data_IF_346121993741
#
_entry.id   IF_346121993741
#
_cell.length_a   1.000
_cell.length_b   1.000
_cell.length_c   1.000
_cell.angle_alpha   90.00
_cell.angle_beta   90.00
_cell.angle_gamma   90.00
#
_symmetry.space_group_name_H-M   'P 1'
#
loop_
_entity.id
_entity.type
_entity.pdbx_description
1 polymer ?
2 non-polymer ?
3 water ?
#
# COMPACT_ATOMS: atom_id res chain seq x y z
N UNK A 7 -0.32 -19.50 -2.45
CA UNK A 7 1.10 -19.15 -2.32
C UNK A 7 1.51 -19.01 -0.85
N UNK A 8 2.68 -19.54 -0.52
CA UNK A 8 3.20 -19.52 0.85
C UNK A 8 4.06 -18.27 1.03
N UNK A 9 3.48 -17.25 1.64
CA UNK A 9 4.16 -15.99 1.88
C UNK A 9 4.27 -15.78 3.39
N UNK A 10 5.41 -15.27 3.82
CA UNK A 10 5.65 -14.97 5.23
C UNK A 10 5.77 -13.46 5.38
N UNK A 11 4.94 -12.87 6.26
CA UNK A 11 4.88 -11.43 6.42
C UNK A 11 5.55 -11.02 7.72
N UNK A 12 6.28 -9.91 7.67
CA UNK A 12 6.95 -9.37 8.85
C UNK A 12 6.64 -7.89 8.93
N UNK A 13 6.43 -7.41 10.15
CA UNK A 13 6.35 -5.98 10.37
C UNK A 13 7.64 -5.28 10.02
N UNK A 14 7.52 -3.97 9.79
CA UNK A 14 8.66 -3.11 9.49
C UNK A 14 9.05 -2.38 10.76
N UNK A 15 10.35 -2.33 11.04
CA UNK A 15 10.91 -1.70 12.22
C UNK A 15 12.28 -1.18 11.83
N UNK A 16 12.94 -0.48 12.77
CA UNK A 16 14.25 0.08 12.46
C UNK A 16 15.21 -0.99 11.93
N UNK A 17 15.14 -2.19 12.49
CA UNK A 17 16.12 -3.23 12.20
C UNK A 17 16.03 -3.73 10.75
N UNK A 18 14.86 -3.73 10.13
CA UNK A 18 14.73 -4.20 8.75
C UNK A 18 14.29 -3.10 7.80
N UNK A 19 14.34 -1.84 8.25
CA UNK A 19 13.86 -0.73 7.43
C UNK A 19 14.58 -0.66 6.09
N UNK A 20 15.88 -0.94 6.07
CA UNK A 20 16.62 -0.81 4.81
C UNK A 20 16.10 -1.79 3.74
N UNK A 21 15.52 -2.92 4.17
CA UNK A 21 14.91 -3.83 3.20
C UNK A 21 13.80 -3.13 2.43
N UNK A 22 12.96 -2.37 3.14
CA UNK A 22 11.89 -1.63 2.47
C UNK A 22 12.46 -0.53 1.58
N UNK A 23 13.51 0.14 2.06
CA UNK A 23 14.14 1.19 1.24
C UNK A 23 14.69 0.62 -0.06
N UNK A 24 15.32 -0.55 -0.01
CA UNK A 24 15.85 -1.17 -1.23
C UNK A 24 14.70 -1.50 -2.18
N UNK A 25 13.64 -2.14 -1.67
CA UNK A 25 12.49 -2.45 -2.51
C UNK A 25 11.94 -1.21 -3.19
N UNK A 26 11.80 -0.12 -2.41
CA UNK A 26 11.23 1.10 -2.96
C UNK A 26 12.13 1.71 -4.03
N UNK A 27 13.45 1.59 -3.83
CA UNK A 27 14.40 2.16 -4.80
C UNK A 27 14.29 1.46 -6.15
N UNK A 28 14.00 0.17 -6.13
CA UNK A 28 13.83 -0.60 -7.37
C UNK A 28 12.46 -0.32 -7.97
N UNK A 29 11.43 -0.26 -7.13
CA UNK A 29 10.05 -0.26 -7.60
C UNK A 29 9.53 1.13 -7.95
N UNK A 30 10.05 2.18 -7.33
CA UNK A 30 9.42 3.47 -7.45
C UNK A 30 10.43 4.53 -7.83
N UNK A 31 10.02 5.57 -8.56
CA UNK A 31 11.00 6.37 -9.30
C UNK A 31 11.89 7.27 -8.45
N UNK A 32 11.43 7.76 -7.30
CA UNK A 32 12.20 8.74 -6.53
C UNK A 32 12.33 8.26 -5.08
N UNK A 33 13.30 8.84 -4.38
CA UNK A 33 13.51 8.54 -2.96
C UNK A 33 12.31 8.97 -2.13
N UNK A 34 11.81 8.09 -1.27
CA UNK A 34 10.73 8.44 -0.35
C UNK A 34 11.29 9.16 0.87
N UNK A 35 10.50 10.08 1.42
CA UNK A 35 11.05 10.86 2.52
C UNK A 35 10.88 10.15 3.86
N UNK A 36 11.51 10.71 4.88
CA UNK A 36 11.51 10.05 6.18
C UNK A 36 10.15 10.03 6.86
N UNK A 37 9.20 10.92 6.50
CA UNK A 37 7.87 10.80 7.07
C UNK A 37 7.11 9.61 6.48
N UNK A 38 7.33 9.29 5.20
CA UNK A 38 6.78 8.05 4.66
C UNK A 38 7.20 6.87 5.54
N UNK A 39 8.49 6.78 5.85
CA UNK A 39 8.98 5.63 6.62
C UNK A 39 8.47 5.65 8.05
N UNK A 40 8.43 6.82 8.69
CA UNK A 40 7.88 6.89 10.03
C UNK A 40 6.40 6.52 10.02
N UNK A 41 5.62 7.06 9.08
CA UNK A 41 4.21 6.73 9.01
C UNK A 41 4.00 5.23 8.77
N UNK A 42 4.81 4.66 7.89
CA UNK A 42 4.71 3.22 7.60
C UNK A 42 4.90 2.38 8.86
N UNK A 43 5.96 2.67 9.63
CA UNK A 43 6.22 1.91 10.84
C UNK A 43 5.10 2.12 11.85
N UNK A 44 4.60 3.37 11.96
CA UNK A 44 3.56 3.68 12.93
C UNK A 44 2.23 3.03 12.59
N UNK A 45 2.06 2.57 11.36
CA UNK A 45 0.81 1.94 10.95
C UNK A 45 0.70 0.49 11.42
N UNK A 46 1.75 -0.05 12.03
CA UNK A 46 1.57 -1.32 12.74
C UNK A 46 1.33 -2.47 11.77
N UNK A 47 0.25 -3.22 12.02
CA UNK A 47 -0.06 -4.41 11.23
C UNK A 47 -0.38 -4.08 9.79
N UNK A 48 -0.59 -2.82 9.46
CA UNK A 48 -0.96 -2.46 8.10
C UNK A 48 0.24 -2.29 7.18
N UNK A 49 1.46 -2.39 7.71
CA UNK A 49 2.66 -2.29 6.89
C UNK A 49 3.41 -3.62 7.04
N UNK A 50 3.67 -4.29 5.93
CA UNK A 50 4.32 -5.60 6.01
C UNK A 50 5.34 -5.78 4.90
N UNK A 51 6.45 -6.44 5.22
CA UNK A 51 7.36 -7.03 4.24
C UNK A 51 6.91 -8.45 3.93
N UNK A 52 7.03 -8.86 2.67
CA UNK A 52 6.72 -10.22 2.25
C UNK A 52 8.01 -10.97 1.94
N UNK A 53 8.11 -12.20 2.46
CA UNK A 53 9.21 -13.10 2.21
C UNK A 53 8.68 -14.33 1.49
N UNK A 54 9.37 -14.71 0.42
CA UNK A 54 9.02 -15.89 -0.35
C UNK A 54 10.33 -16.48 -0.84
N UNK A 55 10.44 -17.80 -0.82
CA UNK A 55 11.64 -18.47 -1.31
C UNK A 55 12.87 -17.97 -0.53
N UNK A 56 12.66 -17.62 0.75
CA UNK A 56 13.68 -17.23 1.70
C UNK A 56 14.27 -15.85 1.40
N UNK A 57 13.53 -14.99 0.70
CA UNK A 57 14.01 -13.68 0.28
C UNK A 57 12.92 -12.65 0.48
N UNK A 58 13.29 -11.43 0.87
CA UNK A 58 12.34 -10.34 0.93
C UNK A 58 12.04 -9.85 -0.48
N UNK A 59 10.78 -9.97 -0.93
CA UNK A 59 10.47 -9.72 -2.34
C UNK A 59 9.32 -8.75 -2.53
N UNK A 60 8.72 -8.22 -1.47
CA UNK A 60 7.65 -7.26 -1.67
C UNK A 60 7.26 -6.61 -0.37
N UNK A 61 6.37 -5.63 -0.47
CA UNK A 61 5.93 -4.91 0.73
C UNK A 61 4.62 -4.17 0.44
N UNK A 62 3.86 -3.96 1.51
CA UNK A 62 2.76 -2.99 1.52
C UNK A 62 3.03 -2.05 2.68
N UNK A 63 2.80 -0.76 2.43
CA UNK A 63 3.10 0.28 3.43
C UNK A 63 1.90 1.23 3.48
N UNK A 64 1.30 1.38 4.65
CA UNK A 64 0.13 2.22 4.83
C UNK A 64 0.39 3.32 5.85
N UNK A 65 -0.48 4.32 5.81
CA UNK A 65 -0.55 5.38 6.80
C UNK A 65 -1.95 5.34 7.40
N UNK A 66 -2.06 5.47 8.71
CA UNK A 66 -3.37 5.50 9.36
C UNK A 66 -3.79 6.93 9.64
N UNK A 67 -5.08 7.24 9.39
CA UNK A 67 -5.59 8.61 9.44
C UNK A 67 -6.91 8.66 10.17
N UNK A 68 -7.07 9.68 11.02
CA UNK A 68 -8.29 9.89 11.79
C UNK A 68 -9.12 10.97 11.12
N UNK A 69 -10.39 10.67 10.87
CA UNK A 69 -11.33 11.60 10.27
C UNK A 69 -11.97 12.48 11.33
N UNK A 70 -12.55 13.61 10.88
CA UNK A 70 -13.20 14.54 11.80
C UNK A 70 -14.40 13.91 12.50
N UNK A 71 -15.02 12.91 11.88
CA UNK A 71 -16.13 12.18 12.47
C UNK A 71 -15.71 11.35 13.67
N UNK A 72 -14.42 11.15 13.89
CA UNK A 72 -13.92 10.16 14.82
C UNK A 72 -13.58 8.83 14.18
N UNK A 73 -14.02 8.62 12.94
CA UNK A 73 -13.73 7.38 12.25
C UNK A 73 -12.27 7.34 11.81
N UNK A 74 -11.80 6.12 11.54
CA UNK A 74 -10.41 5.87 11.18
C UNK A 74 -10.36 5.25 9.79
N UNK A 75 -9.33 5.59 9.03
CA UNK A 75 -9.19 5.01 7.70
C UNK A 75 -7.72 4.71 7.43
N UNK A 76 -7.49 3.88 6.41
CA UNK A 76 -6.17 3.40 6.01
C UNK A 76 -5.86 3.98 4.63
N UNK A 77 -4.68 4.55 4.46
CA UNK A 77 -4.19 5.02 3.19
C UNK A 77 -3.06 4.12 2.74
N UNK A 78 -3.21 3.48 1.58
CA UNK A 78 -2.12 2.67 1.04
C UNK A 78 -1.12 3.60 0.37
N UNK A 79 0.09 3.71 0.95
CA UNK A 79 1.12 4.55 0.34
C UNK A 79 1.84 3.83 -0.80
N UNK A 80 2.20 2.57 -0.59
CA UNK A 80 2.89 1.78 -1.62
C UNK A 80 2.48 0.32 -1.49
N UNK A 81 2.42 -0.36 -2.64
CA UNK A 81 2.28 -1.81 -2.69
C UNK A 81 3.11 -2.27 -3.88
N UNK A 82 4.02 -3.21 -3.67
CA UNK A 82 4.86 -3.64 -4.78
C UNK A 82 5.54 -4.96 -4.52
N UNK A 83 5.80 -5.69 -5.60
CA UNK A 83 6.48 -6.98 -5.59
C UNK A 83 7.60 -6.92 -6.63
N UNK A 84 8.77 -7.43 -6.27
CA UNK A 84 9.87 -7.44 -7.23
C UNK A 84 9.51 -8.23 -8.47
N UNK A 85 9.97 -7.74 -9.62
CA UNK A 85 9.60 -8.31 -10.92
C UNK A 85 9.73 -9.82 -11.00
N UNK A 86 10.85 -10.45 -10.60
CA UNK A 86 10.95 -11.91 -10.77
C UNK A 86 9.91 -12.70 -10.00
N UNK A 87 9.18 -12.08 -9.06
CA UNK A 87 8.27 -12.78 -8.16
C UNK A 87 6.81 -12.34 -8.33
N UNK A 88 6.48 -11.67 -9.41
CA UNK A 88 5.11 -11.23 -9.67
C UNK A 88 4.27 -12.36 -10.27
N UNK A 89 2.95 -12.19 -10.20
CA UNK A 89 2.03 -13.11 -10.83
C UNK A 89 1.85 -14.43 -10.14
N UNK A 90 2.27 -14.58 -8.89
CA UNK A 90 2.07 -15.85 -8.19
C UNK A 90 1.35 -15.61 -6.87
N UNK A 91 0.74 -14.45 -6.72
CA UNK A 91 -0.15 -14.20 -5.59
C UNK A 91 0.42 -13.42 -4.43
N UNK A 92 1.69 -13.00 -4.49
CA UNK A 92 2.28 -12.32 -3.34
C UNK A 92 1.64 -10.96 -3.12
N UNK A 93 1.40 -10.20 -4.19
CA UNK A 93 0.77 -8.90 -4.01
C UNK A 93 -0.65 -9.04 -3.46
N UNK A 94 -1.38 -10.05 -3.92
CA UNK A 94 -2.71 -10.32 -3.39
C UNK A 94 -2.64 -10.73 -1.91
N UNK A 95 -1.62 -11.50 -1.54
CA UNK A 95 -1.44 -11.88 -0.15
C UNK A 95 -1.26 -10.64 0.74
N UNK A 96 -0.42 -9.69 0.29
CA UNK A 96 -0.20 -8.46 1.04
C UNK A 96 -1.50 -7.65 1.20
N UNK A 97 -2.22 -7.49 0.11
CA UNK A 97 -3.43 -6.67 0.17
C UNK A 97 -4.54 -7.36 0.96
N UNK A 98 -4.68 -8.68 0.80
CA UNK A 98 -5.66 -9.42 1.59
C UNK A 98 -5.37 -9.26 3.07
N UNK A 99 -4.09 -9.32 3.45
CA UNK A 99 -3.72 -9.12 4.86
C UNK A 99 -4.24 -7.77 5.35
N UNK A 100 -3.97 -6.72 4.58
CA UNK A 100 -4.35 -5.38 5.00
C UNK A 100 -5.86 -5.25 5.04
N UNK A 101 -6.57 -5.84 4.08
CA UNK A 101 -8.03 -5.76 4.09
C UNK A 101 -8.61 -6.50 5.29
N UNK A 102 -8.05 -7.67 5.61
CA UNK A 102 -8.50 -8.40 6.78
C UNK A 102 -8.27 -7.58 8.03
N UNK A 103 -7.15 -6.87 8.08
CA UNK A 103 -6.84 -6.05 9.23
C UNK A 103 -7.77 -4.83 9.32
N UNK A 104 -8.23 -4.30 8.18
CA UNK A 104 -9.24 -3.25 8.22
C UNK A 104 -10.48 -3.71 8.98
N UNK A 105 -10.94 -4.92 8.73
CA UNK A 105 -12.12 -5.43 9.42
C UNK A 105 -11.83 -5.67 10.90
N UNK A 106 -10.68 -6.28 11.20
CA UNK A 106 -10.35 -6.64 12.58
C UNK A 106 -10.16 -5.42 13.45
N UNK A 107 -9.57 -4.37 12.89
CA UNK A 107 -9.33 -3.13 13.63
C UNK A 107 -10.40 -2.07 13.41
N UNK A 108 -11.53 -2.45 12.80
CA UNK A 108 -12.71 -1.59 12.71
C UNK A 108 -12.41 -0.30 11.97
N UNK A 109 -11.64 -0.40 10.89
CA UNK A 109 -11.43 0.74 10.01
C UNK A 109 -12.68 0.95 9.15
N UNK A 110 -13.03 2.22 8.92
CA UNK A 110 -14.23 2.50 8.14
C UNK A 110 -13.96 2.46 6.64
N UNK A 111 -12.73 2.68 6.21
CA UNK A 111 -12.43 2.85 4.79
C UNK A 111 -10.95 2.63 4.55
N UNK A 112 -10.60 2.19 3.35
CA UNK A 112 -9.22 2.17 2.90
C UNK A 112 -9.18 2.82 1.52
N UNK A 113 -8.12 3.57 1.23
CA UNK A 113 -8.07 4.25 -0.06
C UNK A 113 -6.63 4.48 -0.47
N UNK A 114 -6.47 4.87 -1.74
CA UNK A 114 -5.17 5.21 -2.29
C UNK A 114 -5.41 6.09 -3.50
N UNK A 115 -4.31 6.63 -4.04
CA UNK A 115 -4.34 7.36 -5.30
C UNK A 115 -3.67 6.52 -6.38
N UNK A 116 -4.27 6.51 -7.57
CA UNK A 116 -3.75 5.81 -8.74
C UNK A 116 -3.78 6.78 -9.91
N UNK A 117 -2.64 6.95 -10.59
CA UNK A 117 -2.63 7.80 -11.77
C UNK A 117 -3.68 7.30 -12.75
N UNK A 118 -4.32 8.23 -13.47
CA UNK A 118 -5.47 7.86 -14.28
C UNK A 118 -5.11 6.98 -15.46
N UNK A 119 -3.86 7.01 -15.91
CA UNK A 119 -3.41 6.15 -17.00
C UNK A 119 -2.86 4.82 -16.51
N UNK A 120 -2.90 4.55 -15.21
CA UNK A 120 -2.39 3.30 -14.65
C UNK A 120 -3.51 2.26 -14.62
N UNK A 121 -3.85 1.79 -15.83
CA UNK A 121 -4.95 0.86 -15.98
C UNK A 121 -4.69 -0.46 -15.28
N UNK A 122 -3.44 -0.93 -15.27
CA UNK A 122 -3.12 -2.18 -14.60
C UNK A 122 -3.48 -2.12 -13.12
N UNK A 123 -3.19 -0.98 -12.49
CA UNK A 123 -3.45 -0.85 -11.06
C UNK A 123 -4.93 -0.73 -10.77
N UNK A 124 -5.66 0.06 -11.57
CA UNK A 124 -7.10 0.17 -11.38
C UNK A 124 -7.75 -1.19 -11.50
N UNK A 125 -7.41 -1.93 -12.55
CA UNK A 125 -7.92 -3.28 -12.71
C UNK A 125 -7.57 -4.16 -11.51
N UNK A 126 -6.33 -4.03 -11.00
CA UNK A 126 -5.91 -4.85 -9.88
C UNK A 126 -6.74 -4.56 -8.62
N UNK A 127 -6.90 -3.28 -8.28
CA UNK A 127 -7.62 -2.94 -7.04
C UNK A 127 -9.11 -3.21 -7.14
N UNK A 128 -9.72 -3.06 -8.32
CA UNK A 128 -11.13 -3.38 -8.46
C UNK A 128 -11.42 -4.85 -8.19
N UNK A 129 -10.44 -5.72 -8.42
CA UNK A 129 -10.61 -7.14 -8.13
C UNK A 129 -10.81 -7.38 -6.64
N UNK A 130 -10.31 -6.49 -5.78
CA UNK A 130 -10.42 -6.62 -4.34
C UNK A 130 -11.57 -5.83 -3.75
N UNK A 131 -12.47 -5.31 -4.59
CA UNK A 131 -13.63 -4.57 -4.12
C UNK A 131 -13.48 -3.07 -4.08
N UNK A 132 -12.35 -2.52 -4.52
CA UNK A 132 -12.20 -1.07 -4.57
C UNK A 132 -12.98 -0.50 -5.75
N UNK A 133 -13.32 0.79 -5.63
CA UNK A 133 -14.00 1.51 -6.68
C UNK A 133 -13.43 2.93 -6.74
N UNK A 134 -13.51 3.54 -7.92
CA UNK A 134 -13.10 4.93 -8.08
C UNK A 134 -14.17 5.81 -7.46
N UNK A 135 -13.78 6.65 -6.51
CA UNK A 135 -14.72 7.57 -5.87
C UNK A 135 -14.41 9.04 -6.09
N UNK A 136 -13.25 9.37 -6.66
CA UNK A 136 -12.96 10.77 -6.98
C UNK A 136 -11.91 10.81 -8.06
N UNK A 137 -11.81 11.97 -8.70
CA UNK A 137 -10.76 12.28 -9.66
C UNK A 137 -10.07 13.56 -9.21
N UNK A 138 -8.75 13.49 -9.01
CA UNK A 138 -7.97 14.65 -8.61
C UNK A 138 -6.96 14.95 -9.71
N UNK A 139 -7.08 16.11 -10.33
CA UNK A 139 -6.09 16.52 -11.30
C UNK A 139 -4.86 17.07 -10.60
N UNK A 140 -3.69 16.82 -11.20
CA UNK A 140 -2.45 17.45 -10.78
C UNK A 140 -2.14 17.19 -9.31
N UNK A 141 -2.39 15.97 -8.87
CA UNK A 141 -2.04 15.56 -7.51
C UNK A 141 -0.58 15.12 -7.46
N UNK A 142 0.10 15.44 -6.35
CA UNK A 142 1.50 15.04 -6.17
C UNK A 142 1.53 13.64 -5.57
N UNK A 143 1.33 12.65 -6.43
CA UNK A 143 1.43 11.27 -5.99
C UNK A 143 2.89 10.89 -5.75
N UNK A 144 3.81 11.49 -6.50
CA UNK A 144 5.24 11.41 -6.21
C UNK A 144 5.75 12.84 -6.11
N UNK A 145 6.65 13.27 -7.00
CA UNK A 145 7.13 14.65 -6.99
C UNK A 145 6.51 15.50 -8.10
N UNK A 146 5.87 14.87 -9.08
CA UNK A 146 5.30 15.69 -10.15
C UNK A 146 3.78 15.63 -10.14
N UNK A 147 3.11 16.71 -10.52
CA UNK A 147 1.63 16.70 -10.52
C UNK A 147 1.11 15.76 -11.60
N UNK A 148 0.24 14.83 -11.20
CA UNK A 148 -0.35 13.85 -12.09
C UNK A 148 -1.83 13.74 -11.78
N UNK A 149 -2.64 13.54 -12.82
CA UNK A 149 -4.06 13.27 -12.61
C UNK A 149 -4.25 11.90 -12.00
N UNK A 150 -5.04 11.82 -10.93
CA UNK A 150 -5.20 10.58 -10.17
C UNK A 150 -6.67 10.32 -9.88
N UNK A 151 -7.00 9.03 -9.78
CA UNK A 151 -8.25 8.61 -9.17
C UNK A 151 -8.01 8.40 -7.68
N UNK A 152 -9.02 8.71 -6.87
CA UNK A 152 -9.09 8.19 -5.52
C UNK A 152 -9.78 6.84 -5.63
N UNK A 153 -9.10 5.80 -5.18
CA UNK A 153 -9.58 4.43 -5.27
C UNK A 153 -9.80 3.95 -3.83
N UNK A 154 -11.02 3.53 -3.51
CA UNK A 154 -11.37 3.28 -2.11
C UNK A 154 -12.31 2.08 -1.96
N UNK A 155 -12.31 1.55 -0.74
CA UNK A 155 -13.20 0.48 -0.33
C UNK A 155 -13.71 0.80 1.06
N UNK A 156 -15.03 0.70 1.24
CA UNK A 156 -15.69 1.00 2.51
C UNK A 156 -16.00 -0.28 3.28
N UNK A 157 -15.93 -0.17 4.61
CA UNK A 157 -16.39 -1.25 5.49
C UNK A 157 -17.47 -0.70 6.42
X LIG B 1 2.78 -8.90 -13.25
X LIG B 1 1.75 -9.69 -12.75
X LIG B 1 0.53 -9.36 -12.31
X LIG B 1 0.30 -7.99 -12.39
X LIG B 1 1.25 -7.04 -12.88
X LIG B 1 2.50 -7.55 -13.31
X LIG B 1 3.48 -6.70 -13.79
X LIG B 1 0.73 -5.73 -12.84
X LIG B 1 -0.52 -5.89 -12.34
X LIG B 1 -0.82 -7.23 -12.06
X LIG B 1 -2.06 -7.80 -11.49
X LIG B 1 -2.85 -8.57 -12.58
X LIG B 1 -4.10 -7.99 -12.79
X LIG B 1 -3.02 -9.98 -11.89
X LIG B 1 -4.31 -10.33 -11.84
X LIG B 1 -4.66 -11.68 -13.04
X LIG B 1 -5.01 -10.75 -14.18
X LIG B 1 -3.36 -12.45 -13.12
X LIG B 1 -5.84 -12.29 -12.32
X LIG B 1 -2.52 -9.75 -10.45
X LIG B 1 -1.61 -8.68 -10.50
X LIG B 1 -1.77 -10.96 -9.96
X LIG B 1 -2.15 -11.17 -8.64
X LIG B 1 -0.77 -11.22 -7.79
X LIG B 1 0.14 -12.19 -8.42
X LIG B 1 -1.13 -11.37 -6.33
X LIG B 1 -0.06 -9.70 -7.99
X LIG B 1 1.55 -9.56 -7.89
X LIG B 1 2.17 -10.38 -6.84
X LIG B 1 2.21 -9.35 -9.22
X LIG B 1 1.63 -7.97 -7.17
X LIG B 1 1.55 -5.83 -8.06
X LIG B 1 0.81 -7.18 -7.92
X LIG B 1 1.74 -5.23 -6.66
X LIG B 1 0.71 -4.89 -8.92
X LIG B 1 2.90 -6.17 -8.73
X LIG B 1 2.78 -6.72 -10.00
X LIG B 1 3.78 -4.91 -8.85
X LIG B 1 4.53 -4.56 -7.95
X LIG B 1 3.70 -4.18 -10.04
X LIG B 1 4.52 -2.95 -10.22
X LIG B 1 4.22 -1.90 -9.11
X LIG B 1 2.85 -1.30 -9.36
X LIG B 1 2.31 -1.23 -10.45
X LIG B 1 2.20 -0.79 -8.22
X LIG B 1 0.86 -0.19 -8.41
X LIG B 1 0.24 0.11 -7.04
X LIG B 1 -0.50 1.81 -7.04
X LIG B 1 -0.37 2.13 -5.28
X LIG B 1 -0.28 1.22 -4.49
X LIG B 1 -0.30 3.57 -4.83
#
# INVERSE_FOLDING_TARGET
MGAGREVSVSLDGVRDKNLMQLKILNTVLFPVRYNDKYYADAIAAGEFTKLAYYNDICVGAIACRLEKKESGAMRVYIMTLGVLAPYRGIGIGSNLLNHVLDMCSKQNMCEIYLHVQTNNEDAIKFYKKFGFEITDTIQNYYINIEPRDCYVVSKSFAQSEANKHHHHHH
ACO N1A C2A N3A C4A C5A C6A N6A N7A C8A N9A C1B C2B O2B C3B O3B P3B O7A O8A O9A C4B O4B C5B O5B P1A O1A O2A O3A P2A O4A O5A O6A CBP CCP CDP CEP CAP OAP C9P O9P N8P C7P C6P C5P O5P N4P C3P C2P S1P C O CH3
#
